data_IF_656039088299
#
_entry.id   IF_656039088299
#
_cell.length_a   1.000
_cell.length_b   1.000
_cell.length_c   1.000
_cell.angle_alpha   90.00
_cell.angle_beta   90.00
_cell.angle_gamma   90.00
#
_symmetry.space_group_name_H-M   'P 1'
#
loop_
_entity.id
_entity.type
_entity.pdbx_description
1 polymer ?
2 non-polymer ?
3 non-polymer ?
4 non-polymer ?
5 water ?
#
# COMPACT_ATOMS: atom_id res chain seq x y z
N UNK A 1 18.20 -25.61 -4.17
CA UNK A 1 17.54 -24.52 -4.90
C UNK A 1 16.03 -24.42 -4.62
N UNK A 2 15.67 -23.69 -3.56
CA UNK A 2 14.30 -23.59 -3.08
C UNK A 2 13.71 -22.23 -3.50
N UNK A 3 12.43 -22.24 -3.88
CA UNK A 3 11.75 -21.05 -4.41
C UNK A 3 10.54 -20.69 -3.55
N UNK A 4 10.41 -19.41 -3.24
CA UNK A 4 9.23 -18.86 -2.58
C UNK A 4 8.69 -17.73 -3.44
N UNK A 5 7.38 -17.69 -3.64
CA UNK A 5 6.73 -16.74 -4.53
C UNK A 5 5.98 -15.68 -3.73
N UNK A 6 6.20 -14.42 -4.08
CA UNK A 6 5.41 -13.31 -3.56
C UNK A 6 4.63 -12.68 -4.70
N UNK A 7 3.38 -12.28 -4.42
CA UNK A 7 2.54 -11.72 -5.49
C UNK A 7 3.10 -10.40 -6.01
N UNK A 8 3.65 -9.55 -5.13
CA UNK A 8 4.07 -8.20 -5.51
C UNK A 8 5.32 -7.81 -4.70
N UNK A 9 5.85 -6.60 -4.98
CA UNK A 9 7.12 -6.20 -4.36
C UNK A 9 6.97 -5.73 -2.92
N UNK A 10 5.79 -5.20 -2.58
CA UNK A 10 5.55 -4.81 -1.19
C UNK A 10 5.66 -6.01 -0.27
N UNK A 11 5.19 -7.17 -0.75
CA UNK A 11 5.40 -8.42 -0.02
C UNK A 11 6.82 -8.94 -0.22
N UNK A 12 7.29 -8.98 -1.48
CA UNK A 12 8.53 -9.69 -1.78
C UNK A 12 9.72 -9.11 -1.03
N UNK A 13 9.80 -7.79 -0.92
CA UNK A 13 10.98 -7.19 -0.29
C UNK A 13 11.04 -7.47 1.20
N UNK A 14 9.90 -7.75 1.83
CA UNK A 14 9.91 -8.14 3.23
C UNK A 14 10.24 -9.61 3.39
N UNK A 15 9.66 -10.48 2.55
CA UNK A 15 9.99 -11.91 2.58
C UNK A 15 11.49 -12.11 2.40
N UNK A 16 12.07 -11.43 1.41
CA UNK A 16 13.48 -11.61 1.08
C UNK A 16 14.37 -11.20 2.24
N UNK A 17 13.93 -10.22 3.05
CA UNK A 17 14.70 -9.80 4.21
C UNK A 17 14.68 -10.84 5.31
N UNK A 18 13.56 -11.54 5.48
CA UNK A 18 13.50 -12.61 6.47
C UNK A 18 14.38 -13.78 6.05
N UNK A 19 14.34 -14.16 4.76
CA UNK A 19 15.03 -15.37 4.33
C UNK A 19 16.49 -15.15 3.98
N UNK A 20 16.86 -13.95 3.52
CA UNK A 20 18.18 -13.74 2.98
C UNK A 20 18.57 -14.78 1.94
N UNK A 21 19.81 -15.21 1.96
CA UNK A 21 20.34 -16.14 0.92
C UNK A 21 19.74 -17.55 0.95
N UNK A 22 19.11 -18.00 2.03
CA UNK A 22 18.75 -19.42 2.11
C UNK A 22 17.61 -19.83 1.19
N UNK A 23 17.06 -18.92 0.36
CA UNK A 23 15.99 -19.26 -0.56
C UNK A 23 16.04 -18.29 -1.74
N UNK A 24 15.40 -18.66 -2.84
CA UNK A 24 15.23 -17.78 -3.99
C UNK A 24 13.82 -17.22 -4.01
N UNK A 25 13.71 -15.91 -3.91
CA UNK A 25 12.43 -15.23 -3.88
C UNK A 25 12.11 -14.76 -5.28
N UNK A 26 10.90 -15.07 -5.75
CA UNK A 26 10.42 -14.56 -7.02
C UNK A 26 9.19 -13.71 -6.75
N UNK A 27 8.94 -12.78 -7.65
CA UNK A 27 7.78 -11.91 -7.54
C UNK A 27 7.01 -11.99 -8.86
N UNK A 28 5.69 -12.16 -8.74
CA UNK A 28 4.81 -12.21 -9.93
C UNK A 28 4.60 -10.84 -10.58
N UNK A 29 4.29 -9.84 -9.77
CA UNK A 29 3.92 -8.50 -10.30
C UNK A 29 4.96 -7.49 -9.87
N UNK A 30 5.53 -6.80 -10.85
CA UNK A 30 6.47 -5.73 -10.59
C UNK A 30 6.37 -4.72 -11.72
N UNK A 31 7.03 -3.57 -11.52
CA UNK A 31 7.11 -2.54 -12.55
C UNK A 31 5.89 -1.63 -12.57
N UNK A 32 5.58 -1.18 -13.77
CA UNK A 32 4.53 -0.19 -13.97
C UNK A 32 3.14 -0.79 -14.13
N UNK A 33 2.89 -2.00 -13.63
CA UNK A 33 1.63 -2.68 -13.92
C UNK A 33 0.69 -2.59 -12.72
N UNK A 34 -0.60 -2.39 -13.02
CA UNK A 34 -1.69 -2.36 -12.06
C UNK A 34 -1.88 -3.74 -11.44
N UNK A 35 -1.58 -3.93 -10.16
CA UNK A 35 -1.77 -5.26 -9.55
C UNK A 35 -3.23 -5.64 -9.44
N UNK A 36 -4.13 -4.67 -9.30
CA UNK A 36 -5.55 -4.96 -9.10
C UNK A 36 -6.09 -5.83 -10.23
N UNK A 37 -5.66 -5.57 -11.46
CA UNK A 37 -6.22 -6.23 -12.63
C UNK A 37 -5.20 -7.14 -13.30
N UNK A 38 -4.15 -7.52 -12.58
CA UNK A 38 -3.13 -8.36 -13.16
C UNK A 38 -3.74 -9.69 -13.58
N UNK A 39 -3.48 -10.09 -14.82
CA UNK A 39 -3.84 -11.41 -15.29
C UNK A 39 -2.54 -12.18 -15.49
N UNK A 40 -2.55 -13.46 -15.13
CA UNK A 40 -1.33 -14.23 -15.22
C UNK A 40 -0.83 -14.28 -16.66
N UNK A 41 0.48 -14.13 -16.82
CA UNK A 41 1.14 -14.27 -18.09
C UNK A 41 1.75 -15.67 -18.18
N UNK A 42 2.15 -16.06 -19.39
CA UNK A 42 2.78 -17.37 -19.56
C UNK A 42 4.03 -17.47 -18.68
N UNK A 43 4.17 -18.61 -18.02
CA UNK A 43 5.23 -18.82 -17.07
C UNK A 43 4.83 -18.59 -15.62
N UNK A 44 3.78 -17.79 -15.39
CA UNK A 44 3.34 -17.53 -14.03
C UNK A 44 2.85 -18.81 -13.36
N UNK A 45 2.11 -19.64 -14.10
CA UNK A 45 1.65 -20.92 -13.56
C UNK A 45 2.82 -21.78 -13.11
N UNK A 46 3.91 -21.77 -13.89
CA UNK A 46 5.10 -22.52 -13.53
C UNK A 46 5.83 -21.90 -12.35
N UNK A 47 5.78 -20.57 -12.21
CA UNK A 47 6.37 -19.92 -11.04
C UNK A 47 5.66 -20.38 -9.77
N UNK A 48 4.33 -20.51 -9.85
CA UNK A 48 3.59 -21.06 -8.71
C UNK A 48 3.95 -22.52 -8.49
N UNK A 49 4.06 -23.29 -9.58
CA UNK A 49 4.28 -24.73 -9.47
C UNK A 49 5.62 -25.04 -8.82
N UNK A 50 6.68 -24.32 -9.19
CA UNK A 50 7.99 -24.58 -8.59
C UNK A 50 8.16 -23.98 -7.19
N UNK A 51 7.21 -23.18 -6.71
CA UNK A 51 7.37 -22.49 -5.44
C UNK A 51 6.87 -23.32 -4.26
N UNK A 52 7.41 -23.03 -3.08
CA UNK A 52 7.00 -23.72 -1.85
C UNK A 52 5.90 -22.99 -1.11
N UNK A 53 5.83 -21.67 -1.27
CA UNK A 53 4.86 -20.81 -0.60
C UNK A 53 4.52 -19.69 -1.57
N UNK A 54 3.24 -19.28 -1.56
CA UNK A 54 2.76 -18.16 -2.39
C UNK A 54 2.15 -17.12 -1.46
N UNK A 55 2.83 -15.98 -1.34
CA UNK A 55 2.40 -14.92 -0.42
C UNK A 55 1.50 -13.92 -1.14
N UNK A 56 0.25 -13.82 -0.68
CA UNK A 56 -0.76 -12.94 -1.25
C UNK A 56 -1.17 -11.86 -0.26
N UNK A 57 -1.64 -10.74 -0.80
CA UNK A 57 -2.16 -9.67 0.03
C UNK A 57 -3.52 -10.02 0.59
N UNK A 58 -4.34 -10.72 -0.20
CA UNK A 58 -5.73 -10.91 0.13
C UNK A 58 -6.46 -9.59 -0.02
N UNK A 59 -7.61 -9.49 0.69
CA UNK A 59 -8.44 -8.28 0.71
C UNK A 59 -8.83 -7.85 -0.69
N UNK A 60 -8.90 -8.81 -1.62
CA UNK A 60 -9.31 -8.55 -2.98
C UNK A 60 -8.24 -8.06 -3.94
N UNK A 61 -6.97 -8.01 -3.52
CA UNK A 61 -5.95 -7.45 -4.42
C UNK A 61 -5.66 -8.39 -5.58
N UNK A 62 -5.70 -9.70 -5.34
CA UNK A 62 -5.48 -10.70 -6.38
C UNK A 62 -6.82 -11.19 -6.94
N UNK A 63 -7.67 -10.27 -7.39
CA UNK A 63 -9.06 -10.58 -7.66
C UNK A 63 -9.36 -10.90 -9.13
N UNK A 64 -8.35 -10.84 -10.01
CA UNK A 64 -8.54 -11.23 -11.39
C UNK A 64 -8.90 -12.72 -11.51
N UNK A 65 -9.68 -13.04 -12.55
CA UNK A 65 -10.11 -14.41 -12.77
C UNK A 65 -8.93 -15.35 -12.95
N UNK A 66 -7.83 -14.86 -13.52
CA UNK A 66 -6.61 -15.65 -13.66
C UNK A 66 -6.07 -16.09 -12.29
N UNK A 67 -5.89 -15.13 -11.38
CA UNK A 67 -5.28 -15.43 -10.09
C UNK A 67 -6.22 -16.22 -9.20
N UNK A 68 -7.53 -15.93 -9.27
CA UNK A 68 -8.50 -16.66 -8.45
C UNK A 68 -8.50 -18.15 -8.78
N UNK A 69 -8.34 -18.53 -10.06
CA UNK A 69 -8.27 -19.95 -10.43
C UNK A 69 -7.14 -20.64 -9.69
N UNK A 70 -5.97 -20.00 -9.66
CA UNK A 70 -4.74 -20.60 -9.19
C UNK A 70 -4.50 -20.44 -7.70
N UNK A 71 -5.15 -19.46 -7.06
CA UNK A 71 -4.87 -19.15 -5.66
C UNK A 71 -5.94 -19.66 -4.71
N UNK A 72 -7.21 -19.62 -5.11
CA UNK A 72 -8.30 -20.09 -4.26
C UNK A 72 -8.21 -21.60 -4.11
N UNK A 73 -8.08 -22.07 -2.87
CA UNK A 73 -7.94 -23.49 -2.59
C UNK A 73 -6.53 -24.04 -2.71
N UNK A 74 -5.55 -23.18 -2.98
CA UNK A 74 -4.16 -23.60 -3.12
C UNK A 74 -3.51 -23.68 -1.74
N UNK A 75 -3.06 -24.86 -1.31
CA UNK A 75 -2.43 -24.97 0.02
C UNK A 75 -1.15 -24.17 0.17
N UNK A 76 -0.50 -23.77 -0.94
CA UNK A 76 0.69 -22.93 -0.85
C UNK A 76 0.38 -21.48 -0.47
N UNK A 77 -0.88 -21.05 -0.56
CA UNK A 77 -1.18 -19.61 -0.43
C UNK A 77 -1.14 -19.21 1.05
N UNK A 78 -0.37 -18.16 1.34
CA UNK A 78 -0.42 -17.45 2.61
C UNK A 78 -1.15 -16.14 2.35
N UNK A 79 -2.37 -16.01 2.88
CA UNK A 79 -3.22 -14.82 2.69
C UNK A 79 -2.95 -13.86 3.85
N UNK A 80 -2.02 -12.93 3.62
CA UNK A 80 -1.55 -12.08 4.72
C UNK A 80 -2.68 -11.24 5.31
N UNK A 81 -3.55 -10.68 4.47
CA UNK A 81 -4.64 -9.86 4.97
C UNK A 81 -5.68 -10.65 5.75
N UNK A 82 -5.95 -11.89 5.33
CA UNK A 82 -6.89 -12.73 6.06
C UNK A 82 -6.30 -13.15 7.40
N UNK A 83 -5.02 -13.52 7.42
CA UNK A 83 -4.39 -13.89 8.68
C UNK A 83 -4.37 -12.71 9.65
N UNK A 84 -4.10 -11.50 9.14
CA UNK A 84 -4.16 -10.32 9.99
C UNK A 84 -5.58 -10.06 10.47
N UNK A 85 -6.58 -10.30 9.61
CA UNK A 85 -7.96 -10.14 10.03
C UNK A 85 -8.36 -11.20 11.04
N UNK A 86 -7.79 -12.41 10.94
CA UNK A 86 -8.06 -13.50 11.87
C UNK A 86 -7.69 -13.16 13.31
N UNK A 87 -6.98 -12.05 13.53
CA UNK A 87 -6.52 -11.67 14.85
C UNK A 87 -6.91 -10.24 15.23
N UNK A 88 -7.85 -9.63 14.50
CA UNK A 88 -8.16 -8.21 14.64
C UNK A 88 -6.88 -7.39 14.83
N UNK A 89 -5.82 -7.75 14.08
CA UNK A 89 -4.62 -6.94 14.07
C UNK A 89 -4.90 -5.54 13.56
N UNK A 90 -5.91 -5.39 12.70
CA UNK A 90 -6.29 -4.08 12.21
C UNK A 90 -7.78 -4.08 11.91
N UNK A 91 -8.31 -2.89 11.71
CA UNK A 91 -9.71 -2.70 11.32
C UNK A 91 -9.74 -2.51 9.80
N UNK A 92 -10.38 -3.45 9.11
CA UNK A 92 -10.53 -3.37 7.66
C UNK A 92 -11.27 -2.11 7.24
N UNK A 93 -10.76 -1.43 6.22
CA UNK A 93 -11.50 -0.36 5.58
C UNK A 93 -12.16 -0.91 4.33
N UNK A 94 -13.22 -0.23 3.88
CA UNK A 94 -13.94 -0.63 2.68
C UNK A 94 -14.40 0.60 1.92
N UNK A 95 -14.98 0.37 0.75
CA UNK A 95 -15.52 1.45 -0.08
C UNK A 95 -16.64 0.83 -0.90
N UNK A 96 -17.85 1.35 -0.73
CA UNK A 96 -19.05 0.87 -1.44
C UNK A 96 -19.11 -0.66 -1.50
N UNK A 97 -18.77 -1.32 -0.41
CA UNK A 97 -18.96 -2.76 -0.31
C UNK A 97 -17.81 -3.62 -0.79
N UNK A 98 -16.68 -3.02 -1.20
CA UNK A 98 -15.48 -3.79 -1.51
C UNK A 98 -14.41 -3.53 -0.45
N UNK A 99 -13.58 -4.52 -0.11
CA UNK A 99 -12.55 -4.30 0.90
C UNK A 99 -11.41 -3.46 0.35
N UNK A 100 -10.78 -2.69 1.24
CA UNK A 100 -9.66 -1.86 0.85
C UNK A 100 -8.38 -2.65 1.08
N UNK A 101 -7.65 -3.04 0.03
CA UNK A 101 -6.46 -3.89 0.19
C UNK A 101 -5.18 -3.16 0.58
N UNK A 102 -5.18 -1.82 0.61
CA UNK A 102 -3.93 -1.06 0.63
C UNK A 102 -3.32 -0.92 2.02
N UNK A 103 -3.14 -2.04 2.73
CA UNK A 103 -2.64 -1.94 4.11
C UNK A 103 -1.15 -1.69 4.20
N UNK A 104 -0.40 -1.82 3.09
CA UNK A 104 1.05 -1.66 3.15
C UNK A 104 1.50 -0.20 3.25
N UNK A 105 0.57 0.76 3.23
CA UNK A 105 0.95 2.15 3.50
C UNK A 105 0.89 2.49 4.99
N UNK A 106 0.37 1.60 5.81
CA UNK A 106 0.36 1.77 7.26
C UNK A 106 1.45 0.85 7.80
N UNK A 107 2.57 1.45 8.22
CA UNK A 107 3.76 0.68 8.59
C UNK A 107 3.56 -0.16 9.84
N UNK A 108 2.61 0.19 10.71
CA UNK A 108 2.31 -0.71 11.83
C UNK A 108 1.56 -1.94 11.35
N UNK A 109 0.59 -1.76 10.46
CA UNK A 109 -0.13 -2.91 9.92
C UNK A 109 0.80 -3.79 9.09
N UNK A 110 1.64 -3.18 8.23
CA UNK A 110 2.54 -4.00 7.41
C UNK A 110 3.59 -4.69 8.28
N UNK A 111 3.96 -4.09 9.40
CA UNK A 111 4.80 -4.81 10.35
C UNK A 111 4.13 -6.08 10.85
N UNK A 112 2.85 -5.97 11.22
CA UNK A 112 2.08 -7.17 11.57
C UNK A 112 2.03 -8.15 10.40
N UNK A 113 1.83 -7.64 9.18
CA UNK A 113 1.90 -8.50 8.00
C UNK A 113 3.25 -9.22 7.92
N UNK A 114 4.34 -8.49 8.14
CA UNK A 114 5.65 -9.12 8.11
C UNK A 114 5.78 -10.16 9.22
N UNK A 115 5.11 -9.94 10.34
CA UNK A 115 5.13 -10.93 11.44
C UNK A 115 4.52 -12.23 10.93
N UNK A 116 3.45 -12.14 10.14
CA UNK A 116 2.83 -13.35 9.58
C UNK A 116 3.73 -13.99 8.52
N UNK A 117 4.39 -13.18 7.71
CA UNK A 117 5.36 -13.71 6.76
C UNK A 117 6.41 -14.55 7.47
N UNK A 118 7.07 -13.99 8.49
CA UNK A 118 8.08 -14.72 9.23
C UNK A 118 7.53 -16.03 9.80
N UNK A 119 6.39 -15.95 10.48
CA UNK A 119 5.81 -17.16 11.07
C UNK A 119 5.55 -18.20 9.99
N UNK A 120 4.87 -17.79 8.93
CA UNK A 120 4.58 -18.69 7.81
C UNK A 120 5.86 -19.30 7.26
N UNK A 121 6.91 -18.48 7.07
CA UNK A 121 8.15 -19.01 6.52
C UNK A 121 8.77 -20.02 7.47
N UNK A 122 8.78 -19.68 8.76
CA UNK A 122 9.38 -20.56 9.77
C UNK A 122 8.60 -21.87 9.85
N UNK A 123 7.28 -21.81 9.68
CA UNK A 123 6.48 -23.02 9.71
C UNK A 123 6.78 -23.93 8.52
N UNK A 124 7.15 -23.36 7.37
CA UNK A 124 7.49 -24.17 6.21
C UNK A 124 8.92 -24.69 6.26
N UNK A 125 9.82 -23.95 6.88
CA UNK A 125 11.25 -24.29 6.92
C UNK A 125 11.76 -24.24 8.36
N UNK A 126 11.44 -25.26 9.17
CA UNK A 126 11.99 -25.31 10.54
C UNK A 126 13.52 -25.34 10.55
N UNK A 127 14.14 -25.94 9.54
CA UNK A 127 15.59 -25.96 9.43
C UNK A 127 16.18 -24.55 9.34
N UNK A 128 15.39 -23.55 8.98
CA UNK A 128 15.89 -22.18 8.93
C UNK A 128 15.29 -21.29 10.02
N UNK A 129 14.54 -21.87 10.96
CA UNK A 129 13.78 -21.14 11.97
C UNK A 129 14.59 -20.02 12.61
N UNK A 130 15.89 -20.26 12.75
CA UNK A 130 16.77 -19.43 13.57
C UNK A 130 17.34 -18.25 12.80
N UNK A 131 17.90 -18.49 11.62
CA UNK A 131 18.31 -17.37 10.77
C UNK A 131 17.10 -16.55 10.35
N UNK A 132 16.01 -17.22 10.00
CA UNK A 132 14.78 -16.53 9.63
C UNK A 132 14.33 -15.59 10.75
N UNK A 133 14.37 -16.07 11.99
CA UNK A 133 13.85 -15.28 13.10
C UNK A 133 14.75 -14.10 13.39
N UNK A 134 16.08 -14.31 13.37
CA UNK A 134 17.03 -13.22 13.54
C UNK A 134 16.75 -12.08 12.57
N UNK A 135 16.61 -12.41 11.28
CA UNK A 135 16.36 -11.39 10.27
C UNK A 135 15.00 -10.74 10.43
N UNK A 136 13.99 -11.54 10.81
CA UNK A 136 12.68 -11.01 11.13
C UNK A 136 12.77 -9.98 12.26
N UNK A 137 13.42 -10.36 13.35
CA UNK A 137 13.64 -9.43 14.46
C UNK A 137 14.24 -8.13 13.96
N UNK A 138 15.22 -8.22 13.06
CA UNK A 138 15.88 -7.01 12.58
C UNK A 138 14.93 -6.15 11.75
N UNK A 139 14.27 -6.73 10.75
CA UNK A 139 13.44 -5.89 9.89
C UNK A 139 12.24 -5.35 10.65
N UNK A 140 11.68 -6.16 11.56
CA UNK A 140 10.53 -5.71 12.34
C UNK A 140 10.87 -4.51 13.22
N UNK A 141 12.05 -4.49 13.83
CA UNK A 141 12.42 -3.33 14.64
C UNK A 141 12.80 -2.14 13.77
N UNK A 142 13.32 -2.40 12.58
CA UNK A 142 13.55 -1.30 11.64
C UNK A 142 12.24 -0.69 11.18
N UNK A 143 11.21 -1.52 10.98
CA UNK A 143 9.91 -1.01 10.54
C UNK A 143 9.21 -0.26 11.67
N UNK A 144 9.38 -0.67 12.92
CA UNK A 144 8.84 0.11 14.02
C UNK A 144 9.49 1.48 14.08
N UNK A 145 10.80 1.54 13.84
CA UNK A 145 11.46 2.84 13.82
C UNK A 145 10.99 3.67 12.64
N UNK A 146 10.87 3.03 11.47
CA UNK A 146 10.28 3.67 10.29
C UNK A 146 8.89 4.25 10.59
N UNK A 147 8.07 3.50 11.33
CA UNK A 147 6.72 3.96 11.65
C UNK A 147 6.74 5.18 12.56
N UNK A 148 7.59 5.16 13.60
CA UNK A 148 7.73 6.32 14.47
C UNK A 148 8.20 7.53 13.67
N UNK A 149 9.21 7.33 12.80
CA UNK A 149 9.71 8.42 11.97
C UNK A 149 8.61 9.01 11.10
N UNK A 150 7.79 8.15 10.48
CA UNK A 150 6.70 8.64 9.63
C UNK A 150 5.69 9.45 10.44
N UNK A 151 5.26 8.89 11.58
CA UNK A 151 4.26 9.58 12.39
C UNK A 151 4.77 10.94 12.86
N UNK A 152 6.05 10.99 13.25
CA UNK A 152 6.63 12.25 13.70
C UNK A 152 6.74 13.25 12.56
N UNK A 153 7.22 12.81 11.39
CA UNK A 153 7.34 13.71 10.26
C UNK A 153 5.98 14.20 9.79
N UNK A 154 5.04 13.28 9.64
CA UNK A 154 3.72 13.66 9.14
C UNK A 154 2.98 14.52 10.15
N UNK A 155 3.35 14.44 11.43
CA UNK A 155 2.75 15.28 12.46
C UNK A 155 3.13 16.74 12.33
N UNK A 156 4.15 17.06 11.55
CA UNK A 156 4.56 18.46 11.36
C UNK A 156 3.74 19.16 10.29
N UNK A 157 2.97 18.43 9.49
CA UNK A 157 2.04 19.03 8.55
C UNK A 157 1.03 19.86 9.33
N UNK A 158 0.93 21.18 9.07
CA UNK A 158 -0.12 21.97 9.72
C UNK A 158 -1.48 21.31 9.56
N UNK A 159 -2.24 21.27 10.65
CA UNK A 159 -3.54 20.62 10.64
C UNK A 159 -4.44 21.16 9.53
N UNK A 160 -4.36 22.47 9.23
CA UNK A 160 -5.17 23.03 8.15
C UNK A 160 -4.81 22.45 6.77
N UNK A 161 -3.68 21.75 6.64
CA UNK A 161 -3.25 21.20 5.36
C UNK A 161 -3.39 19.68 5.28
N UNK A 162 -3.93 19.02 6.31
CA UNK A 162 -3.95 17.55 6.40
C UNK A 162 -5.13 17.02 5.58
N UNK A 163 -5.01 17.17 4.27
CA UNK A 163 -6.07 16.79 3.32
C UNK A 163 -5.33 16.27 2.11
N UNK A 164 -5.46 14.97 1.85
CA UNK A 164 -4.60 14.24 0.92
C UNK A 164 -5.40 13.88 -0.34
N UNK A 165 -5.11 14.57 -1.44
CA UNK A 165 -5.80 14.35 -2.70
C UNK A 165 -4.88 13.54 -3.61
N UNK A 166 -5.28 12.32 -3.96
CA UNK A 166 -4.44 11.44 -4.76
C UNK A 166 -5.21 10.93 -5.99
N UNK A 167 -4.50 10.13 -6.80
CA UNK A 167 -5.07 9.63 -8.03
C UNK A 167 -6.20 8.63 -7.81
N UNK A 168 -5.93 7.58 -7.01
CA UNK A 168 -6.99 6.69 -6.55
C UNK A 168 -6.87 6.51 -5.04
N UNK A 169 -7.81 5.74 -4.50
CA UNK A 169 -7.98 5.56 -3.06
C UNK A 169 -7.06 4.44 -2.57
N UNK A 170 -5.77 4.77 -2.52
CA UNK A 170 -4.74 3.86 -2.05
C UNK A 170 -4.16 4.27 -0.70
N UNK A 171 -4.53 5.44 -0.17
CA UNK A 171 -3.91 5.95 1.05
C UNK A 171 -4.91 6.13 2.19
N UNK A 172 -6.01 5.38 2.18
CA UNK A 172 -6.96 5.50 3.30
C UNK A 172 -6.34 5.03 4.61
N UNK A 173 -5.61 3.91 4.61
CA UNK A 173 -4.97 3.46 5.85
C UNK A 173 -3.91 4.44 6.31
N UNK A 174 -3.07 4.90 5.39
CA UNK A 174 -2.08 5.93 5.64
C UNK A 174 -2.73 7.15 6.31
N UNK A 175 -3.84 7.61 5.73
CA UNK A 175 -4.49 8.83 6.20
C UNK A 175 -5.07 8.65 7.59
N UNK A 176 -5.73 7.51 7.82
CA UNK A 176 -6.31 7.22 9.13
C UNK A 176 -5.24 7.14 10.22
N UNK A 177 -4.09 6.53 9.91
CA UNK A 177 -3.02 6.40 10.91
C UNK A 177 -2.29 7.72 11.13
N UNK A 178 -1.80 8.35 10.04
CA UNK A 178 -0.78 9.39 10.16
C UNK A 178 -1.30 10.80 10.04
N UNK A 179 -2.47 10.99 9.44
CA UNK A 179 -2.98 12.33 9.15
C UNK A 179 -4.15 12.71 10.05
N UNK A 180 -4.60 11.80 10.90
CA UNK A 180 -5.84 11.96 11.64
C UNK A 180 -5.60 11.83 13.13
N UNK A 181 -6.47 12.46 13.90
CA UNK A 181 -6.43 12.44 15.36
C UNK A 181 -7.16 11.22 15.89
N UNK A 182 -6.88 10.90 17.17
CA UNK A 182 -7.61 9.85 17.85
C UNK A 182 -9.12 10.09 17.78
N UNK A 183 -9.55 11.34 17.94
CA UNK A 183 -10.98 11.65 17.89
C UNK A 183 -11.53 11.39 16.49
N UNK A 184 -10.78 11.76 15.45
CA UNK A 184 -11.21 11.48 14.10
C UNK A 184 -11.19 9.97 13.82
N UNK A 185 -10.23 9.26 14.41
CA UNK A 185 -10.19 7.81 14.27
C UNK A 185 -11.44 7.17 14.87
N UNK A 186 -11.83 7.57 16.09
CA UNK A 186 -12.97 6.90 16.71
C UNK A 186 -14.29 7.32 16.04
N UNK A 187 -14.41 8.60 15.65
CA UNK A 187 -15.64 9.06 15.03
C UNK A 187 -15.78 8.56 13.60
N UNK A 188 -14.66 8.34 12.91
CA UNK A 188 -14.70 8.12 11.48
C UNK A 188 -14.60 9.39 10.65
N UNK A 189 -14.50 10.56 11.28
CA UNK A 189 -14.32 11.79 10.50
C UNK A 189 -12.91 11.91 9.94
N UNK A 190 -12.03 10.95 10.21
CA UNK A 190 -10.75 10.88 9.53
C UNK A 190 -10.94 10.83 8.01
N UNK A 191 -12.04 10.23 7.54
CA UNK A 191 -12.30 10.09 6.12
C UNK A 191 -12.40 11.43 5.41
N UNK A 192 -12.73 12.51 6.13
CA UNK A 192 -12.68 13.83 5.51
C UNK A 192 -11.28 14.20 5.01
N UNK A 193 -10.24 13.51 5.49
CA UNK A 193 -8.86 13.91 5.22
C UNK A 193 -8.24 13.33 3.95
N UNK A 194 -8.95 12.49 3.18
CA UNK A 194 -8.40 12.04 1.91
C UNK A 194 -9.52 11.93 0.88
N UNK A 195 -9.17 12.13 -0.39
CA UNK A 195 -10.13 11.99 -1.49
C UNK A 195 -9.36 11.70 -2.77
N UNK A 196 -10.05 11.10 -3.74
CA UNK A 196 -9.45 10.76 -5.03
C UNK A 196 -10.57 10.58 -6.03
N UNK A 197 -10.36 10.95 -7.30
CA UNK A 197 -11.45 10.79 -8.29
C UNK A 197 -11.70 9.34 -8.64
N UNK A 198 -10.67 8.50 -8.55
CA UNK A 198 -10.80 7.06 -8.76
C UNK A 198 -10.94 6.36 -7.40
N UNK A 199 -11.68 5.24 -7.39
CA UNK A 199 -11.91 4.47 -6.18
C UNK A 199 -10.76 3.55 -5.82
N UNK A 200 -11.03 2.36 -5.27
CA UNK A 200 -9.95 1.41 -4.84
C UNK A 200 -9.14 0.77 -5.98
N UNK A 201 -9.70 0.71 -7.19
CA UNK A 201 -9.30 0.03 -8.40
C UNK A 201 -9.18 1.03 -9.54
N UNK A 202 -8.07 1.05 -10.10
CA UNK A 202 -7.95 1.93 -11.28
C UNK A 202 -8.85 1.54 -12.43
N UNK A 203 -9.42 0.33 -12.43
CA UNK A 203 -10.18 -0.14 -13.59
C UNK A 203 -11.54 0.53 -13.72
N UNK A 204 -12.07 1.12 -12.65
CA UNK A 204 -13.38 1.78 -12.73
C UNK A 204 -13.30 3.05 -13.58
N UNK A 205 -14.44 3.37 -14.23
CA UNK A 205 -14.54 4.57 -15.05
C UNK A 205 -14.68 5.80 -14.18
N UNK A 206 -13.93 6.87 -14.49
CA UNK A 206 -14.00 8.13 -13.76
C UNK A 206 -14.90 9.10 -14.51
N UNK A 207 -15.87 9.67 -13.79
CA UNK A 207 -16.94 10.46 -14.38
C UNK A 207 -16.73 11.95 -14.10
N UNK A 208 -17.48 12.78 -14.81
CA UNK A 208 -17.48 14.22 -14.52
C UNK A 208 -17.92 14.48 -13.07
N UNK A 209 -18.79 13.62 -12.53
CA UNK A 209 -19.20 13.76 -11.14
C UNK A 209 -18.03 13.57 -10.17
N UNK A 210 -17.12 12.65 -10.49
CA UNK A 210 -15.92 12.42 -9.69
C UNK A 210 -14.96 13.59 -9.76
N UNK A 211 -14.79 14.16 -10.98
CA UNK A 211 -14.01 15.37 -11.12
C UNK A 211 -14.59 16.45 -10.23
N UNK A 212 -15.91 16.64 -10.33
CA UNK A 212 -16.58 17.71 -9.60
C UNK A 212 -16.46 17.52 -8.10
N UNK A 213 -16.67 16.29 -7.65
CA UNK A 213 -16.52 15.94 -6.24
C UNK A 213 -15.16 16.38 -5.71
N UNK A 214 -14.08 16.06 -6.43
CA UNK A 214 -12.73 16.39 -5.96
C UNK A 214 -12.47 17.89 -6.05
N UNK A 215 -12.98 18.54 -7.12
CA UNK A 215 -12.82 20.00 -7.25
C UNK A 215 -13.48 20.72 -6.07
N UNK A 216 -14.70 20.32 -5.70
CA UNK A 216 -15.36 20.98 -4.58
C UNK A 216 -14.64 20.69 -3.26
N UNK A 217 -14.13 19.47 -3.09
CA UNK A 217 -13.32 19.16 -1.92
C UNK A 217 -12.09 20.04 -1.85
N UNK A 218 -11.41 20.22 -2.99
CA UNK A 218 -10.20 21.06 -3.01
C UNK A 218 -10.53 22.48 -2.58
N UNK A 219 -11.64 23.02 -3.08
CA UNK A 219 -11.98 24.39 -2.74
C UNK A 219 -12.55 24.49 -1.31
N UNK A 220 -13.27 23.47 -0.85
CA UNK A 220 -13.79 23.51 0.51
C UNK A 220 -12.67 23.46 1.53
N UNK A 221 -11.65 22.64 1.29
CA UNK A 221 -10.55 22.47 2.22
C UNK A 221 -9.32 23.29 1.87
N UNK A 222 -9.40 24.14 0.84
CA UNK A 222 -8.28 24.98 0.43
C UNK A 222 -7.02 24.15 0.21
N UNK A 223 -7.18 23.01 -0.47
CA UNK A 223 -6.04 22.18 -0.82
C UNK A 223 -5.21 22.90 -1.88
N UNK A 224 -3.89 22.97 -1.70
CA UNK A 224 -3.05 23.67 -2.64
C UNK A 224 -2.29 22.75 -3.58
N UNK A 225 -2.19 21.47 -3.24
CA UNK A 225 -1.42 20.52 -4.04
C UNK A 225 -2.15 19.18 -4.06
N UNK A 226 -2.03 18.48 -5.20
CA UNK A 226 -2.58 17.15 -5.39
C UNK A 226 -1.44 16.24 -5.84
N UNK A 227 -1.62 14.94 -5.63
CA UNK A 227 -0.52 13.98 -5.81
C UNK A 227 -0.82 12.99 -6.93
N UNK A 228 -0.02 13.07 -7.99
CA UNK A 228 0.01 12.02 -9.02
C UNK A 228 0.62 10.76 -8.46
N UNK A 229 0.25 9.61 -9.05
CA UNK A 229 0.81 8.31 -8.71
C UNK A 229 1.50 7.70 -9.91
N UNK A 230 2.61 7.04 -9.63
CA UNK A 230 3.39 6.33 -10.66
C UNK A 230 2.46 5.27 -11.24
N UNK A 231 2.43 5.17 -12.57
CA UNK A 231 1.66 4.18 -13.39
C UNK A 231 0.15 4.42 -13.44
N UNK A 232 -0.42 5.34 -12.69
CA UNK A 232 -1.88 5.59 -12.75
C UNK A 232 -2.06 6.66 -13.82
N UNK A 233 -3.08 6.53 -14.64
CA UNK A 233 -3.37 7.53 -15.70
C UNK A 233 -3.58 8.86 -15.00
N UNK A 234 -2.98 9.93 -15.52
CA UNK A 234 -3.00 11.24 -14.88
C UNK A 234 -4.09 12.17 -15.38
N UNK A 235 -4.92 11.72 -16.34
CA UNK A 235 -5.91 12.61 -16.96
C UNK A 235 -6.82 13.26 -15.91
N UNK A 236 -7.36 12.46 -14.98
CA UNK A 236 -8.37 12.99 -14.06
C UNK A 236 -7.80 14.08 -13.16
N UNK A 237 -6.65 13.83 -12.53
CA UNK A 237 -6.07 14.87 -11.68
C UNK A 237 -5.67 16.09 -12.50
N UNK A 238 -5.21 15.89 -13.74
CA UNK A 238 -4.86 17.06 -14.54
C UNK A 238 -6.09 17.89 -14.87
N UNK A 239 -7.23 17.24 -15.14
CA UNK A 239 -8.50 17.95 -15.36
C UNK A 239 -8.96 18.65 -14.09
N UNK A 240 -8.90 17.97 -12.95
CA UNK A 240 -9.28 18.58 -11.68
C UNK A 240 -8.50 19.85 -11.45
N UNK A 241 -7.19 19.80 -11.70
CA UNK A 241 -6.32 20.95 -11.48
C UNK A 241 -6.72 22.12 -12.38
N UNK A 242 -6.92 21.82 -13.68
CA UNK A 242 -7.29 22.85 -14.65
C UNK A 242 -8.67 23.46 -14.40
N UNK A 243 -9.53 22.76 -13.66
CA UNK A 243 -10.91 23.19 -13.42
C UNK A 243 -11.04 24.08 -12.20
N UNK A 244 -9.94 24.51 -11.62
CA UNK A 244 -9.95 25.46 -10.52
C UNK A 244 -10.38 26.85 -11.00
N UNK A 245 -10.70 27.72 -10.03
CA UNK A 245 -11.04 29.10 -10.31
C UNK A 245 -9.86 29.84 -10.95
N UNK A 248 -7.33 30.89 -7.72
CA UNK A 248 -7.24 29.80 -6.75
C UNK A 248 -6.05 28.89 -7.02
N UNK A 249 -5.01 29.02 -6.21
CA UNK A 249 -3.76 28.30 -6.47
C UNK A 249 -3.93 26.80 -6.21
N UNK A 250 -3.45 25.99 -7.18
CA UNK A 250 -3.50 24.53 -7.13
C UNK A 250 -2.44 23.99 -8.08
N UNK A 251 -1.64 23.04 -7.60
CA UNK A 251 -0.52 22.52 -8.37
C UNK A 251 -0.45 21.01 -8.18
N UNK A 252 0.32 20.36 -9.05
CA UNK A 252 0.68 18.96 -8.90
C UNK A 252 1.92 18.85 -8.03
N UNK A 253 1.98 17.83 -7.19
CA UNK A 253 3.17 17.60 -6.39
C UNK A 253 4.36 17.36 -7.31
N UNK A 254 5.55 17.69 -6.82
CA UNK A 254 6.75 17.58 -7.65
C UNK A 254 7.01 16.11 -8.02
N UNK A 255 7.13 15.23 -7.00
CA UNK A 255 7.41 13.82 -7.24
C UNK A 255 6.14 13.00 -7.14
N UNK A 256 6.04 11.92 -7.93
CA UNK A 256 4.85 11.06 -7.85
C UNK A 256 4.89 10.20 -6.60
N UNK A 257 3.71 9.82 -6.12
CA UNK A 257 3.62 8.85 -5.05
C UNK A 257 3.58 7.44 -5.66
N UNK A 258 3.96 6.46 -4.86
CA UNK A 258 3.87 5.07 -5.29
C UNK A 258 2.77 4.41 -4.50
N UNK A 259 1.64 4.15 -5.17
CA UNK A 259 0.46 3.62 -4.52
C UNK A 259 0.43 2.09 -4.55
N UNK A 260 0.49 1.51 -5.75
CA UNK A 260 0.28 0.08 -5.93
C UNK A 260 1.57 -0.65 -6.26
N UNK A 261 2.70 0.03 -6.23
CA UNK A 261 3.95 -0.59 -6.63
C UNK A 261 5.08 0.05 -5.83
N UNK A 262 6.29 -0.36 -6.18
CA UNK A 262 7.56 0.01 -5.51
C UNK A 262 8.50 0.70 -6.50
N UNK A 263 9.30 1.67 -6.04
CA UNK A 263 10.29 2.30 -6.94
C UNK A 263 11.56 1.45 -6.95
N UNK A 264 12.39 1.54 -5.91
CA UNK A 264 13.60 0.68 -5.86
C UNK A 264 13.33 -0.52 -4.94
N UNK A 265 12.85 -0.24 -3.73
CA UNK A 265 12.48 -1.27 -2.73
C UNK A 265 11.30 -0.72 -1.92
N UNK A 266 10.53 -1.60 -1.32
CA UNK A 266 9.34 -1.18 -0.60
C UNK A 266 9.68 -0.15 0.48
N UNK A 267 10.82 -0.32 1.15
CA UNK A 267 11.11 0.52 2.32
C UNK A 267 11.47 1.93 1.90
N UNK A 268 12.37 2.08 0.93
CA UNK A 268 12.70 3.40 0.40
C UNK A 268 11.48 4.07 -0.21
N UNK A 269 10.56 3.28 -0.77
CA UNK A 269 9.35 3.84 -1.37
C UNK A 269 8.45 4.46 -0.31
N UNK A 270 8.24 3.74 0.80
CA UNK A 270 7.52 4.30 1.94
C UNK A 270 8.16 5.60 2.40
N UNK A 271 9.50 5.61 2.53
CA UNK A 271 10.19 6.83 2.92
C UNK A 271 9.92 7.96 1.92
N UNK A 272 10.05 7.67 0.62
CA UNK A 272 9.81 8.69 -0.40
C UNK A 272 8.39 9.24 -0.30
N UNK A 273 7.40 8.36 -0.12
CA UNK A 273 6.02 8.81 -0.01
C UNK A 273 5.85 9.75 1.17
N UNK A 274 6.45 9.39 2.32
CA UNK A 274 6.29 10.22 3.52
C UNK A 274 6.99 11.56 3.31
N UNK A 275 8.20 11.55 2.76
CA UNK A 275 8.91 12.80 2.48
C UNK A 275 8.10 13.68 1.54
N UNK A 276 7.63 13.11 0.43
CA UNK A 276 6.83 13.85 -0.54
C UNK A 276 5.59 14.47 0.10
N UNK A 277 4.82 13.66 0.83
CA UNK A 277 3.58 14.19 1.41
C UNK A 277 3.89 15.23 2.47
N UNK A 278 4.88 14.97 3.33
CA UNK A 278 5.22 15.93 4.39
C UNK A 278 5.66 17.27 3.81
N UNK A 279 6.56 17.24 2.83
CA UNK A 279 7.09 18.49 2.29
C UNK A 279 6.03 19.29 1.55
N UNK A 280 5.21 18.61 0.73
CA UNK A 280 4.26 19.35 -0.10
C UNK A 280 3.11 19.90 0.72
N UNK A 281 2.72 19.24 1.81
CA UNK A 281 1.65 19.73 2.68
C UNK A 281 2.16 20.69 3.78
N UNK A 282 3.43 21.04 3.76
CA UNK A 282 3.93 22.14 4.57
C UNK A 282 4.64 21.72 5.84
N UNK A 283 4.90 20.43 6.03
CA UNK A 283 5.64 19.95 7.19
C UNK A 283 7.13 19.98 6.98
N UNK A 284 7.84 19.38 7.94
CA UNK A 284 9.30 19.28 7.88
C UNK A 284 9.69 17.85 8.21
N UNK A 285 10.47 17.24 7.32
CA UNK A 285 10.87 15.84 7.47
C UNK A 285 11.94 15.73 8.54
N UNK A 286 11.71 14.88 9.53
CA UNK A 286 12.73 14.61 10.53
C UNK A 286 13.91 13.85 9.91
N UNK A 287 15.10 14.08 10.46
CA UNK A 287 16.28 13.38 9.94
C UNK A 287 16.32 11.95 10.48
X LIG B 1 -4.52 0.41 -5.62
X LIG C 1 -11.84 27.73 -0.33
X LIG D 1 -20.30 8.53 -10.49
X LIG E 1 0.69 -24.87 -7.35
#
# INVERSE_FOLDING_TARGET
>A
SIYVLSMNRMICDCVSRITGDRVKNIVLIDGAIDPHSYEMVKGDEDRMAMSQLIFCNGLGLEHSASLRKHLEGNPKVVDLGQRLLNKNCFDLLSEEGFPDPHIWTDMRVWGAAVKEMAAALIQQFPQYEEDFQKNADQILSEMEELDRWAARSLSTIPEKNRYLVTGHNAFSYFTRRYLSSDAERVSGEWRSRCISPEGLSPEAQISIRDIMRVVEYISANDVEVVFLEDTLNQDALRKIVSCSKSGQKIRLAKSPLYSDNVCDNYFSTFQHNVRTITEELGGTVLE
>B hetero
1 FE FE
>C hetero
1 NA NA
>D hetero
1 NA NA
>E hetero
1 CA CA
#
